data_IF_880981532310
#
_entry.id   IF_880981532310
#
_cell.length_a   1.000
_cell.length_b   1.000
_cell.length_c   1.000
_cell.angle_alpha   90.00
_cell.angle_beta   90.00
_cell.angle_gamma   90.00
#
_symmetry.space_group_name_H-M   'P 1'
#
loop_
_entity.id
_entity.type
_entity.pdbx_description
1 polymer ?
#
# COMPACT_ATOMS: atom_id res chain seq x y z
N UNK A 1 -2.01 13.09 -28.61
CA UNK A 1 -2.33 11.89 -27.82
C UNK A 1 -2.32 12.14 -26.89
N UNK A 2 -3.79 12.02 -25.77
CA UNK A 2 -3.97 12.07 -24.42
C UNK A 2 -2.54 11.26 -23.19
N UNK A 3 -2.29 11.79 -22.14
CA UNK A 3 -1.44 10.75 -21.74
C UNK A 3 -2.49 9.78 -21.11
N UNK A 4 -2.19 8.32 -21.53
CA UNK A 4 -2.12 6.97 -20.89
C UNK A 4 -1.95 6.24 -19.45
N UNK A 5 -2.81 6.64 -18.59
CA UNK A 5 -2.40 5.99 -17.44
C UNK A 5 -2.19 4.64 -16.97
N UNK A 6 -0.62 4.34 -17.26
CA UNK A 6 -0.25 2.96 -17.02
C UNK A 6 -0.11 2.31 -15.77
N UNK A 7 -0.85 1.40 -15.12
CA UNK A 7 -0.39 0.98 -13.48
C UNK A 7 1.18 0.56 -13.24
N UNK A 8 1.48 1.17 -12.53
CA UNK A 8 3.32 0.94 -12.74
C UNK A 8 3.96 0.67 -10.94
N UNK A 9 4.06 -0.55 -10.94
CA UNK A 9 4.91 -0.94 -9.65
C UNK A 9 5.96 -0.08 -9.23
N UNK A 10 6.09 0.28 -8.05
CA UNK A 10 7.58 0.82 -7.40
C UNK A 10 7.21 1.07 -6.54
N UNK A 11 8.57 1.25 -5.91
CA UNK A 11 9.27 1.30 -4.45
C UNK A 11 9.12 2.56 -3.74
N UNK A 12 9.22 2.99 -3.04
CA UNK A 12 9.37 4.13 -2.05
C UNK A 12 9.85 4.37 -0.55
N UNK A 13 9.88 5.37 0.03
CA UNK A 13 10.00 5.90 1.57
C UNK A 13 9.26 6.54 1.41
N UNK A 14 7.93 6.45 2.66
CA UNK A 14 6.55 7.12 3.43
C UNK A 14 7.73 8.24 4.33
N UNK A 15 7.67 9.33 3.54
CA UNK A 15 8.37 10.71 4.61
C UNK A 15 7.38 11.26 5.45
N UNK A 16 5.75 11.60 4.77
CA UNK A 16 4.93 11.75 5.55
C UNK A 16 3.71 11.21 5.21
N UNK A 17 2.43 11.18 6.36
CA UNK A 17 1.01 10.14 6.03
C UNK A 17 0.22 12.21 6.22
N UNK A 18 -0.39 12.48 5.04
CA UNK A 18 -1.32 13.32 5.43
C UNK A 18 -3.00 13.14 5.29
N UNK A 19 -3.86 13.27 6.47
CA UNK A 19 -4.83 13.26 6.91
C UNK A 19 -5.78 13.92 6.43
N UNK A 20 -6.50 14.28 5.23
CA UNK A 20 -7.52 15.91 4.57
C UNK A 20 -8.71 14.90 5.33
N UNK A 21 -9.20 15.84 6.36
CA UNK A 21 -10.54 15.58 6.07
C UNK A 21 -11.66 16.83 5.85
N UNK A 22 -12.63 16.08 4.81
CA UNK A 22 -13.17 16.88 3.91
C UNK A 22 -14.61 17.10 4.67
N UNK A 23 -14.97 18.40 5.26
CA UNK A 23 -16.14 18.27 5.71
C UNK A 23 -17.77 18.02 4.30
N UNK A 24 -18.72 17.50 4.76
CA UNK A 24 -19.84 18.12 4.07
C UNK A 24 -19.64 18.77 3.42
N UNK A 25 -20.27 19.06 1.97
CA UNK A 25 -20.21 20.64 1.23
C UNK A 25 -21.26 20.10 -0.13
N UNK A 26 -22.44 21.16 -0.22
CA UNK A 26 -23.43 20.73 -1.27
C UNK A 26 -22.75 21.32 -2.21
N UNK A 27 -21.66 21.39 -2.70
CA UNK A 27 -20.36 21.63 -3.75
C UNK A 27 -20.03 20.82 -4.61
N UNK A 28 -20.06 19.62 -3.73
CA UNK A 28 -19.02 18.56 -4.15
C UNK A 28 -20.00 17.56 -4.67
N UNK A 29 -19.83 17.35 -6.00
CA UNK A 29 -20.50 16.43 -7.40
C UNK A 29 -20.58 15.10 -7.11
N UNK A 30 -19.36 14.59 -6.60
CA UNK A 30 -19.61 13.60 -6.81
C UNK A 30 -19.20 11.74 -5.58
N UNK A 31 -19.35 12.94 -4.48
CA UNK A 31 -18.98 12.53 -2.79
C UNK A 31 -20.66 12.64 -2.54
N UNK A 32 -20.90 11.69 -1.51
CA UNK A 32 -21.59 11.97 -0.25
C UNK A 32 -21.99 13.00 0.21
N UNK A 33 -22.56 14.08 -0.33
CA UNK A 33 -22.92 15.32 -0.02
C UNK A 33 -23.54 15.08 1.27
N UNK A 34 -23.75 14.31 1.91
CA UNK A 34 -24.29 14.38 3.73
C UNK A 34 -23.39 13.86 4.62
N UNK A 35 -22.16 12.90 4.20
CA UNK A 35 -21.01 12.83 4.76
C UNK A 35 -19.95 13.00 4.43
N UNK A 36 -19.20 13.70 5.56
CA UNK A 36 -17.48 13.87 4.96
C UNK A 36 -16.48 12.77 5.61
N UNK A 37 -15.85 12.71 5.08
CA UNK A 37 -14.86 11.60 4.13
C UNK A 37 -13.35 12.24 4.66
N UNK A 38 -12.13 11.37 4.80
CA UNK A 38 -10.80 11.53 5.08
C UNK A 38 -10.30 10.76 3.79
N UNK A 39 -9.48 11.74 3.63
CA UNK A 39 -8.48 11.44 2.21
C UNK A 39 -7.19 10.89 2.71
N UNK A 40 -6.36 9.88 2.87
CA UNK A 40 -5.01 9.24 3.27
C UNK A 40 -4.30 9.47 2.12
N UNK A 41 -3.31 10.75 2.38
CA UNK A 41 -2.48 11.01 1.39
C UNK A 41 -1.49 10.10 1.77
N UNK A 42 -0.04 10.21 1.08
CA UNK A 42 1.41 9.40 1.54
C UNK A 42 1.96 10.55 0.60
N UNK A 43 3.28 11.00 1.09
CA UNK A 43 4.56 11.66 0.76
C UNK A 43 5.13 10.68 0.35
N UNK A 44 5.69 10.07 -0.71
CA UNK A 44 6.98 9.39 -0.82
C UNK A 44 7.44 10.07 -1.56
N UNK A 45 8.70 9.16 -1.19
CA UNK A 45 10.46 9.26 -1.73
C UNK A 45 10.34 8.18 -3.05
N UNK A 46 10.36 8.26 -4.32
CA UNK A 46 10.39 6.88 -4.99
C UNK A 46 11.88 6.30 -4.99
N UNK A 47 12.00 5.31 -4.56
CA UNK A 47 12.95 4.63 -5.03
C UNK A 47 13.75 4.50 -6.24
N UNK A 48 14.72 4.35 -6.78
CA UNK A 48 15.25 4.09 -8.43
C UNK A 48 15.62 3.04 -8.13
N UNK A 49 14.91 1.77 -8.25
CA UNK A 49 14.69 0.36 -8.49
C UNK A 49 15.53 -0.08 -9.29
N UNK A 50 15.81 -1.13 -9.81
CA UNK A 50 16.57 -2.08 -10.70
C UNK A 50 16.40 -3.87 -10.48
N UNK A 51 15.97 -4.07 -10.94
CA UNK A 51 16.00 -5.91 -10.80
C UNK A 51 17.39 -6.73 -10.86
N UNK A 52 17.74 -6.81 -9.51
CA UNK A 52 19.11 -7.64 -9.24
C UNK A 52 19.13 -8.83 -9.39
N UNK A 53 20.45 -9.17 -9.91
CA UNK A 53 21.21 -10.40 -9.88
C UNK A 53 20.60 -11.68 -9.31
N UNK A 54 20.16 -11.42 -8.36
CA UNK A 54 19.52 -12.48 -7.19
C UNK A 54 18.37 -12.60 -6.92
N UNK A 55 17.57 -11.76 -7.81
CA UNK A 55 15.94 -11.90 -8.23
C UNK A 55 15.45 -10.84 -6.79
N UNK A 56 16.34 -9.94 -6.47
CA UNK A 56 15.66 -8.47 -5.49
C UNK A 56 15.72 -7.67 -5.87
N UNK A 57 15.08 -6.86 -5.76
CA UNK A 57 14.95 -5.38 -6.03
C UNK A 57 15.93 -4.34 -5.21
N UNK A 58 16.63 -3.66 -6.65
CA UNK A 58 17.97 -2.57 -5.87
C UNK A 58 18.14 -1.38 -5.91
N UNK A 59 18.30 -0.37 -5.27
CA UNK A 59 18.58 1.13 -5.38
C UNK A 59 19.58 1.29 -5.07
N UNK A 60 19.74 2.52 -5.40
CA UNK A 60 21.20 3.30 -4.59
C UNK A 60 20.73 4.95 -4.45
N UNK A 61 19.44 5.31 -5.14
CA UNK A 61 19.18 7.13 -5.61
C UNK A 61 17.75 6.72 -5.58
N UNK A 62 17.22 7.77 -5.02
CA UNK A 62 15.81 7.74 -4.86
C UNK A 62 15.29 9.05 -6.21
N UNK A 63 14.32 9.35 -6.41
CA UNK A 63 13.50 10.35 -7.21
C UNK A 63 13.09 11.30 -6.54
N UNK A 64 12.29 12.38 -7.32
CA UNK A 64 11.42 13.37 -6.90
C UNK A 64 10.36 12.80 -6.06
N UNK A 65 10.27 13.20 -4.61
CA UNK A 65 8.83 13.06 -3.98
C UNK A 65 7.71 13.28 -5.01
N UNK A 66 6.58 12.28 -4.33
CA UNK A 66 4.98 12.06 -5.08
C UNK A 66 3.91 11.84 -3.81
N UNK A 67 3.30 12.71 -3.89
CA UNK A 67 1.83 12.42 -3.25
C UNK A 67 1.16 11.60 -4.14
N UNK A 68 0.87 10.14 -3.46
CA UNK A 68 0.31 9.49 -3.61
C UNK A 68 -1.30 9.18 -2.62
N UNK A 69 -2.22 8.56 -3.19
CA UNK A 69 -3.50 7.82 -2.34
C UNK A 69 -2.73 6.69 -1.58
N UNK A 70 -3.10 6.70 -0.46
CA UNK A 70 -2.77 5.71 0.48
C UNK A 70 -2.96 4.14 -0.41
N UNK A 71 -4.82 4.29 -1.13
CA UNK A 71 -4.84 3.22 -1.51
C UNK A 71 -4.32 2.45 -2.04
N UNK A 72 -3.31 3.36 -2.68
CA UNK A 72 -2.51 2.58 -3.99
C UNK A 72 -1.15 1.69 -3.35
N UNK A 73 -1.20 1.90 -1.80
CA UNK A 73 -0.20 0.85 -0.92
C UNK A 73 -0.67 -0.41 -0.98
N UNK A 74 0.21 -1.80 -1.57
CA UNK A 74 0.18 -2.70 -1.55
C UNK A 74 0.80 -3.42 -0.08
N UNK A 75 2.10 -3.20 -0.06
CA UNK A 75 2.95 -3.81 1.30
C UNK A 75 4.06 -2.76 1.60
N UNK A 76 3.79 -3.11 2.80
CA UNK A 76 5.37 -2.58 3.58
C UNK A 76 6.29 -3.70 3.31
N UNK A 77 7.31 -3.29 2.86
CA UNK A 77 8.46 -4.07 3.01
C UNK A 77 10.38 -3.61 3.28
N UNK A 78 10.87 -4.81 3.57
CA UNK A 78 12.17 -4.32 4.46
C UNK A 78 13.36 -3.86 3.33
N UNK A 79 14.43 -3.20 4.06
CA UNK A 79 15.57 -2.75 2.99
C UNK A 79 16.47 -3.34 3.99
N UNK A 80 17.85 -3.58 3.30
CA UNK A 80 19.11 -4.18 3.93
C UNK A 80 20.40 -3.41 3.01
N UNK A 81 21.21 -2.37 3.61
CA UNK A 81 22.15 -2.17 3.00
C UNK A 81 23.33 -3.13 2.96
N UNK A 82 23.59 -3.77 0.93
CA UNK A 82 24.13 -4.28 0.93
C UNK A 82 25.48 -4.05 -0.29
N UNK A 83 26.33 -4.43 -0.29
CA UNK A 83 27.65 -3.91 -1.39
C UNK A 83 27.09 -2.54 -1.93
N UNK A 84 27.10 -1.27 -0.87
CA UNK A 84 26.60 -0.15 -1.03
C UNK A 84 25.22 0.19 -2.07
N UNK A 85 24.45 -0.89 -2.02
CA UNK A 85 22.84 -0.31 -2.17
C UNK A 85 22.17 -0.69 -1.09
N UNK A 86 20.92 -0.73 -1.30
CA UNK A 86 19.85 -1.63 -0.60
C UNK A 86 19.03 -2.18 -1.63
N UNK A 87 18.92 -3.14 -0.63
CA UNK A 87 18.35 -4.49 -1.62
C UNK A 87 17.03 -4.53 -0.69
N UNK A 88 15.86 -4.53 -1.81
CA UNK A 88 14.74 -4.59 -1.12
C UNK A 88 14.13 -6.32 -0.64
N UNK A 89 13.71 -6.61 0.40
CA UNK A 89 12.73 -7.59 0.93
C UNK A 89 11.49 -7.68 0.99
N UNK A 90 11.05 -8.48 0.11
CA UNK A 90 9.74 -8.69 0.48
C UNK A 90 9.19 -9.86 1.43
N UNK A 91 8.73 -9.67 2.97
CA UNK A 91 8.81 -10.68 3.75
C UNK A 91 7.20 -11.23 3.13
N UNK A 92 7.47 -12.70 3.02
CA UNK A 92 6.33 -13.53 2.59
C UNK A 92 5.60 -14.37 3.88
N UNK A 93 5.02 -14.78 3.67
CA UNK A 93 4.18 -15.82 4.63
C UNK A 93 3.81 -14.85 6.14
N UNK A 94 3.31 -15.60 6.90
CA UNK A 94 3.62 -15.27 8.72
C UNK A 94 4.03 -13.72 8.98
N UNK A 95 4.53 -13.31 8.49
CA UNK A 95 5.37 -11.84 8.83
C UNK A 95 4.81 -10.88 7.93
N UNK A 96 4.06 -11.13 7.02
CA UNK A 96 3.11 -10.47 6.29
C UNK A 96 1.95 -9.56 7.04
N UNK A 97 2.33 -8.34 7.53
CA UNK A 97 1.39 -7.35 8.77
C UNK A 97 0.58 -6.38 7.82
N UNK A 98 0.78 -6.60 6.80
CA UNK A 98 -0.54 -5.92 5.51
C UNK A 98 -1.20 -6.67 5.21
N UNK A 99 -2.36 -7.41 4.98
CA UNK A 99 -3.20 -8.18 4.45
C UNK A 99 -4.03 -6.47 4.09
N UNK A 100 -4.66 -6.33 2.42
CA UNK A 100 -5.58 -5.79 2.01
C UNK A 100 -6.55 -6.64 1.86
N UNK A 101 -7.59 -6.19 2.40
CA UNK A 101 -9.13 -6.81 2.15
C UNK A 101 -9.70 -6.25 1.08
N UNK A 102 -10.12 -6.56 -0.12
CA UNK A 102 -10.69 -5.59 -0.76
C UNK A 102 -12.44 -5.61 -0.21
N UNK A 103 -12.64 -4.66 0.73
CA UNK A 103 -14.41 -4.58 1.23
C UNK A 103 -15.27 -4.33 0.12
N UNK A 104 -15.14 -5.51 -1.07
CA UNK A 104 -16.38 -5.45 -1.78
C UNK A 104 -16.23 -6.63 -2.85
N UNK A 105 -16.57 -7.64 -1.87
CA UNK A 105 -17.94 -8.31 -1.96
C UNK A 105 -19.00 -8.70 -0.90
N UNK A 106 -20.09 -9.32 -1.40
CA UNK A 106 -21.21 -9.12 -0.56
C UNK A 106 -21.45 -10.46 -0.35
N UNK A 107 -21.05 -11.52 1.01
CA UNK A 107 -21.32 -12.75 1.08
C UNK A 107 -21.02 -13.01 2.24
N UNK A 108 -22.47 -13.25 3.54
CA UNK A 108 -22.20 -13.80 4.72
C UNK A 108 -21.39 -14.83 4.32
N UNK A 109 -20.23 -14.50 5.62
CA UNK A 109 -19.71 -15.85 6.29
C UNK A 109 -20.57 -16.31 7.43
N UNK A 110 -20.98 -17.61 7.64
CA UNK A 110 -21.06 -18.29 8.68
C UNK A 110 -19.88 -18.78 9.50
N UNK A 111 -19.92 -18.43 11.16
CA UNK A 111 -18.73 -18.88 11.75
C UNK A 111 -18.82 -20.50 12.10
N UNK A 112 -18.11 -21.36 11.74
CA UNK A 112 -17.93 -22.72 11.92
C UNK A 112 -16.97 -22.66 13.11
N UNK A 113 -17.47 -22.83 14.33
CA UNK A 113 -16.54 -23.16 15.62
C UNK A 113 -15.79 -24.46 15.64
N UNK A 114 -14.43 -23.94 15.24
CA UNK A 114 -13.66 -24.87 15.64
C UNK A 114 -13.91 -25.76 17.15
N UNK A 115 -14.89 -27.35 17.45
CA UNK A 115 -14.32 -27.94 18.79
C UNK A 115 -13.03 -28.88 18.84
N UNK A 116 -12.64 -28.03 19.73
CA UNK A 116 -11.33 -29.41 20.53
C UNK A 116 -11.76 -30.55 21.01
N UNK A 117 -11.45 -31.18 19.93
CA UNK A 117 -11.36 -33.05 20.41
C UNK A 117 -9.83 -33.10 21.52
N UNK A 118 -10.24 -32.93 22.61
CA UNK A 118 -9.05 -33.89 23.68
C UNK A 118 -10.06 -35.25 23.72
N UNK A 119 -9.34 -35.84 23.35
CA UNK A 119 -9.05 -36.95 24.53
C UNK A 119 -8.42 -38.32 24.19
N UNK A 120 -7.94 -38.44 25.44
CA UNK A 120 -6.70 -39.47 25.86
C UNK A 120 -5.66 -40.47 25.04
#
# INVERSE_FOLDING_TARGET
>A
MPPEYVPTTFFGQLLHALAVTIQPSPELSDVDKTKGFTLMLLDVEPCNTVWGQYGFYEYRSSSACQVIDATAVRAVVGRIWDGGKWVIVKRSGSHEHARYQNIHDNGYGSDEEDEDEDES
#
